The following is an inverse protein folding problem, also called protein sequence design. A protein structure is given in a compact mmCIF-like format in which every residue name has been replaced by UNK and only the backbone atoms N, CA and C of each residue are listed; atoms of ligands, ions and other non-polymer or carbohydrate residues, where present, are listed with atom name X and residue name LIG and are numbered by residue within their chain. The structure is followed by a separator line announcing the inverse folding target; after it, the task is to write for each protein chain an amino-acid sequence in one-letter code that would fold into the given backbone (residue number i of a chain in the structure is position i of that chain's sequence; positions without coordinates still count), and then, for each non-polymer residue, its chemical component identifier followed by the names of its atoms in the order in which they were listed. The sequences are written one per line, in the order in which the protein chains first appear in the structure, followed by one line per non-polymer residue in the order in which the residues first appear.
data_IF_927731388318
#
_entry.id   IF_927731388318
#
_cell.length_a   1.000
_cell.length_b   1.000
_cell.length_c   1.000
_cell.angle_alpha   90.00
_cell.angle_beta   90.00
_cell.angle_gamma   90.00
#
_symmetry.space_group_name_H-M   'P 1'
#
loop_
_entity.id
_entity.type
_entity.pdbx_description
1 polymer ?
#
# COMPACT_ATOMS: atom_id res chain seq x y z
N UNK A 1 11.78 -66.48 29.79
CA UNK A 1 12.35 -65.10 30.43
C UNK A 1 11.93 -63.94 29.69
N UNK A 2 10.99 -63.60 30.00
CA UNK A 2 10.28 -62.37 29.31
C UNK A 2 11.37 -60.89 30.23
N UNK A 3 11.25 -60.31 29.38
CA UNK A 3 12.25 -59.29 29.40
C UNK A 3 11.26 -58.01 30.08
N UNK A 4 11.79 -57.17 30.83
CA UNK A 4 10.97 -55.88 31.73
C UNK A 4 10.82 -54.68 30.97
N UNK A 5 9.82 -54.68 30.22
CA UNK A 5 9.73 -53.44 30.10
C UNK A 5 10.00 -51.92 30.45
N UNK A 6 11.29 -51.37 30.44
CA UNK A 6 11.10 -49.61 31.37
C UNK A 6 10.56 -48.68 30.84
N UNK A 7 9.52 -47.90 31.61
CA UNK A 7 8.50 -47.20 31.41
C UNK A 7 9.14 -46.01 30.51
N UNK A 8 8.14 -44.94 30.03
CA UNK A 8 8.30 -43.87 29.01
C UNK A 8 9.10 -43.03 30.17
N UNK A 9 10.09 -42.25 29.83
CA UNK A 9 10.61 -41.18 30.73
C UNK A 9 10.08 -39.61 30.90
N UNK A 10 9.79 -39.30 32.20
CA UNK A 10 8.51 -38.35 32.07
C UNK A 10 8.82 -37.20 31.48
N UNK A 11 7.72 -36.35 30.79
CA UNK A 11 7.82 -34.97 30.06
C UNK A 11 8.42 -34.55 30.51
N UNK A 12 9.21 -34.01 29.80
CA UNK A 12 10.01 -32.90 29.72
C UNK A 12 9.69 -31.21 30.44
N UNK A 13 9.86 -30.33 32.00
CA UNK A 13 9.62 -29.25 31.89
C UNK A 13 9.02 -28.76 30.82
N UNK A 14 7.82 -27.52 31.24
CA UNK A 14 7.93 -26.92 30.21
C UNK A 14 9.47 -25.66 30.00
N UNK A 15 9.58 -25.37 29.04
CA UNK A 15 10.95 -24.16 28.30
C UNK A 15 10.70 -23.21 29.49
N UNK A 16 11.12 -22.67 30.30
CA UNK A 16 10.91 -21.73 31.13
C UNK A 16 11.99 -20.22 30.23
N UNK A 17 11.98 -20.48 28.97
CA UNK A 17 13.02 -19.63 28.48
C UNK A 17 11.77 -18.88 27.68
N UNK A 18 12.17 -16.95 27.86
CA UNK A 18 11.23 -16.35 27.26
C UNK A 18 10.97 -16.64 25.84
N UNK A 19 9.89 -16.36 25.26
CA UNK A 19 9.53 -16.63 23.98
C UNK A 19 10.60 -15.77 23.17
N UNK A 20 11.00 -16.54 21.95
CA UNK A 20 11.80 -15.53 21.02
C UNK A 20 11.24 -14.08 20.49
N UNK A 21 10.03 -14.19 20.06
CA UNK A 21 9.57 -13.17 19.68
C UNK A 21 7.94 -12.90 20.79
N UNK A 22 8.27 -11.55 21.21
CA UNK A 22 6.87 -11.45 22.55
C UNK A 22 5.60 -11.10 21.50
N UNK A 23 4.83 -11.26 22.54
CA UNK A 23 3.50 -11.01 21.68
C UNK A 23 3.11 -9.63 20.98
N UNK A 24 2.67 -9.21 20.04
CA UNK A 24 2.74 -8.15 19.70
C UNK A 24 1.38 -7.77 20.18
N UNK A 25 1.15 -6.22 20.50
CA UNK A 25 -0.21 -5.61 20.68
C UNK A 25 -0.24 -4.12 19.55
N UNK A 26 -1.72 -3.94 19.35
CA UNK A 26 -2.49 -3.22 18.63
C UNK A 26 -1.34 -1.48 19.26
N UNK A 27 -1.01 -1.65 20.00
CA UNK A 27 0.06 -0.12 20.42
C UNK A 27 1.53 -0.46 20.01
N UNK A 28 1.80 -1.61 19.79
CA UNK A 28 2.95 -1.53 18.92
C UNK A 28 2.99 -1.40 17.51
N UNK A 29 1.90 -1.49 16.75
CA UNK A 29 2.02 -0.94 15.62
C UNK A 29 1.93 0.13 15.38
N UNK A 30 0.89 0.83 16.26
CA UNK A 30 0.27 2.22 15.90
C UNK A 30 1.60 3.17 16.53
N UNK A 31 2.82 2.62 17.62
CA UNK A 31 4.02 3.38 17.66
C UNK A 31 5.11 3.07 16.43
N UNK A 32 4.69 2.20 15.64
CA UNK A 32 5.55 1.73 14.02
C UNK A 32 4.95 3.00 13.45
N UNK A 33 3.37 3.54 13.49
CA UNK A 33 3.28 4.39 12.21
C UNK A 33 4.10 5.79 11.77
N UNK A 34 4.65 5.75 10.93
CA UNK A 34 5.06 7.10 10.36
C UNK A 34 5.24 8.10 11.29
N UNK A 35 4.00 8.68 11.26
CA UNK A 35 3.80 9.88 12.06
C UNK A 35 3.88 9.98 13.37
N UNK A 36 4.17 8.86 13.99
CA UNK A 36 4.75 8.80 15.32
C UNK A 36 6.17 8.64 15.55
N UNK A 37 7.17 7.68 14.59
CA UNK A 37 8.43 7.79 14.87
C UNK A 37 8.85 9.05 14.26
N UNK A 38 8.48 9.55 12.98
CA UNK A 38 9.85 10.27 11.79
C UNK A 38 9.45 11.82 12.49
N UNK A 39 8.72 12.87 13.59
CA UNK A 39 9.44 13.24 14.05
C UNK A 39 10.53 13.46 15.81
N UNK A 40 10.32 11.91 16.31
CA UNK A 40 11.60 11.59 16.98
C UNK A 40 12.75 11.80 16.27
N UNK A 41 12.73 10.96 14.93
CA UNK A 41 14.12 10.52 14.19
C UNK A 41 14.37 11.82 13.10
N UNK A 42 13.23 12.54 12.91
CA UNK A 42 13.26 13.82 11.99
C UNK A 42 14.73 14.19 11.30
N UNK A 43 15.92 14.53 12.16
CA UNK A 43 17.31 14.57 11.88
C UNK A 43 17.91 13.90 11.27
N UNK A 44 17.68 12.34 11.57
CA UNK A 44 18.77 11.47 11.05
C UNK A 44 17.57 10.56 10.15
N UNK A 45 16.42 10.79 9.47
CA UNK A 45 15.90 10.32 8.49
C UNK A 45 15.92 11.09 7.38
N UNK A 46 15.58 10.49 6.11
CA UNK A 46 15.25 11.26 4.78
C UNK A 46 14.14 12.09 4.59
N UNK A 47 14.10 13.48 4.75
CA UNK A 47 12.49 14.44 4.40
C UNK A 47 11.54 13.86 3.81
N UNK A 48 11.08 14.31 4.46
CA UNK A 48 9.27 13.03 4.03
C UNK A 48 8.13 14.62 4.47
N UNK A 49 7.44 14.24 3.71
CA UNK A 49 6.02 15.12 4.07
C UNK A 49 4.61 14.16 4.33
N UNK A 50 3.97 14.04 5.35
CA UNK A 50 3.11 13.49 6.00
C UNK A 50 1.61 14.13 5.41
N UNK A 51 0.49 13.57 4.73
CA UNK A 51 -0.63 14.24 4.80
C UNK A 51 -1.66 13.44 5.49
N UNK A 52 -2.23 13.45 6.74
CA UNK A 52 -2.70 13.36 7.84
C UNK A 52 -3.62 14.29 8.46
N UNK A 53 -5.11 13.94 8.74
CA UNK A 53 -5.57 13.00 8.04
C UNK A 53 -5.95 12.79 6.65
N UNK A 54 -6.03 11.68 6.11
CA UNK A 54 -6.51 11.34 4.93
C UNK A 54 -8.22 12.61 4.69
N UNK A 55 -8.25 12.83 4.37
CA UNK A 55 -9.56 13.00 4.32
C UNK A 55 -10.75 11.89 4.19
N UNK A 56 -11.40 11.75 4.84
CA UNK A 56 -12.82 10.75 4.78
C UNK A 56 -13.78 11.25 3.85
N UNK A 57 -13.46 12.20 3.29
CA UNK A 57 -14.60 13.01 2.10
C UNK A 57 -14.30 12.37 0.94
N UNK A 58 -12.42 12.35 1.01
CA UNK A 58 -12.10 11.73 -0.19
C UNK A 58 -12.23 10.52 -0.77
N UNK A 59 -13.25 9.32 0.24
CA UNK A 59 -13.07 8.20 -0.64
C UNK A 59 -11.91 7.13 -0.93
N UNK A 60 -10.72 7.70 -0.18
CA UNK A 60 -9.39 7.24 -0.95
C UNK A 60 -9.55 5.76 -0.85
N UNK A 61 -9.52 5.33 1.07
CA UNK A 61 -9.47 4.29 1.04
C UNK A 61 -10.36 2.97 0.01
N UNK A 62 -11.21 3.56 -0.03
CA UNK A 62 -12.57 3.08 -0.66
C UNK A 62 -12.01 2.63 -2.35
N UNK A 63 -11.21 3.63 -2.88
CA UNK A 63 -10.44 3.74 -3.69
C UNK A 63 -9.39 2.88 -3.85
N UNK A 64 -8.10 2.98 -2.88
CA UNK A 64 -7.77 1.93 -3.07
C UNK A 64 -8.16 0.62 -2.97
N UNK A 65 -8.66 0.35 -2.14
CA UNK A 65 -9.28 -1.61 -2.07
C UNK A 65 -10.47 -1.57 -3.17
N UNK A 66 -10.90 -0.79 -4.00
CA UNK A 66 -11.75 -0.92 -5.53
C UNK A 66 -10.89 -1.83 -6.27
N UNK A 67 -11.99 -2.90 -6.90
CA UNK A 67 -11.06 -3.94 -7.85
C UNK A 67 -11.05 -2.95 -9.31
N UNK A 68 -9.64 -3.42 -9.79
CA UNK A 68 -9.15 -3.01 -11.24
C UNK A 68 -8.47 -1.34 -11.38
N UNK A 69 -7.55 -1.40 -12.08
CA UNK A 69 -6.26 -0.41 -12.36
C UNK A 69 -6.88 0.78 -12.57
N UNK A 70 -7.29 1.57 -12.48
CA UNK A 70 -7.74 3.13 -12.75
C UNK A 70 -7.66 4.16 -12.06
N UNK A 71 -7.19 5.41 -12.73
CA UNK A 71 -6.82 6.51 -11.83
C UNK A 71 -7.61 7.53 -11.41
N UNK A 72 -7.94 8.21 -10.56
CA UNK A 72 -8.55 9.43 -10.56
C UNK A 72 -8.80 10.72 -11.54
N UNK A 73 -9.54 11.32 -11.26
CA UNK A 73 -9.63 12.13 -12.63
C UNK A 73 -8.97 13.51 -11.82
N UNK A 74 -7.78 14.39 -12.84
CA UNK A 74 -6.96 15.20 -12.60
C UNK A 74 -5.94 14.62 -11.87
N UNK A 75 -5.42 13.68 -11.76
CA UNK A 75 -4.19 13.29 -11.21
C UNK A 75 -2.69 13.03 -12.57
N UNK A 76 -3.55 13.01 -13.33
CA UNK A 76 -2.43 12.87 -14.61
C UNK A 76 -2.58 13.66 -15.92
N UNK A 77 -1.49 13.55 -17.30
CA UNK A 77 -2.12 14.51 -18.07
C UNK A 77 -3.70 13.49 -18.97
N UNK A 78 -4.30 13.94 -19.37
CA UNK A 78 -5.14 13.45 -20.28
C UNK A 78 -5.26 12.27 -20.89
N UNK A 79 -5.08 11.03 -20.52
CA UNK A 79 -4.63 9.83 -21.39
C UNK A 79 -4.34 8.43 -20.57
N UNK A 80 -3.70 8.60 -19.60
CA UNK A 80 -4.27 7.01 -18.94
C UNK A 80 -5.04 6.41 -18.00
N UNK A 81 -6.31 6.85 -18.12
CA UNK A 81 -7.50 6.37 -17.48
C UNK A 81 -7.97 4.84 -17.67
N UNK A 82 -8.15 4.46 -18.91
CA UNK A 82 -8.10 3.17 -19.22
C UNK A 82 -7.26 2.71 -19.63
N UNK A 83 -6.01 1.41 -19.11
CA UNK A 83 -4.93 0.20 -18.80
C UNK A 83 -6.39 -0.60 -18.99
N UNK A 84 -7.25 -0.90 -19.39
CA UNK A 84 -8.29 -2.18 -19.68
C UNK A 84 -7.66 -2.83 -20.79
N UNK A 85 -6.89 -4.14 -20.79
CA UNK A 85 -7.12 -5.10 -21.71
C UNK A 85 -8.20 -5.30 -21.88
N UNK A 86 -8.54 -4.78 -22.94
CA UNK A 86 -9.66 -5.07 -24.14
C UNK A 86 -8.78 -5.88 -25.37
N UNK A 87 -8.96 -6.66 -25.13
CA UNK A 87 -8.45 -7.55 -26.87
C UNK A 87 -9.50 -7.38 -27.56
N UNK A 88 -9.68 -5.98 -28.13
CA UNK A 88 -10.19 -6.06 -29.18
C UNK A 88 -9.59 -5.79 -30.56
N UNK A 89 -9.46 -6.42 -31.43
CA UNK A 89 -8.84 -6.23 -32.45
C UNK A 89 -9.23 -5.21 -33.22
N UNK A 90 -8.21 -4.12 -33.77
CA UNK A 90 -8.17 -3.60 -34.89
C UNK A 90 -9.65 -2.66 -35.04
N UNK A 91 -9.25 -0.95 -35.04
CA UNK A 91 -9.63 -0.42 -36.40
C UNK A 91 -8.88 1.44 -35.93
N UNK A 92 -7.96 2.15 -36.36
CA UNK A 92 -7.35 2.99 -36.32
C UNK A 92 -8.98 4.23 -37.01
N UNK A 93 -9.41 5.18 -36.19
CA UNK A 93 -9.88 6.45 -37.01
C UNK A 93 -9.12 7.35 -37.86
N UNK A 94 -8.76 6.86 -39.32
CA UNK A 94 -8.05 7.80 -40.13
C UNK A 94 -9.00 8.46 -40.80
N UNK A 95 -8.90 9.99 -40.54
CA UNK A 95 -9.51 10.88 -40.82
C UNK A 95 -9.51 10.77 -42.66
N UNK A 96 -10.40 10.83 -43.18
CA UNK A 96 -10.77 10.57 -44.81
C UNK A 96 -11.97 11.02 -45.29
N UNK A 97 -11.95 12.14 -46.23
CA UNK A 97 -13.32 12.53 -46.92
C UNK A 97 -14.62 11.64 -47.33
N UNK A 98 -15.75 12.25 -47.26
CA UNK A 98 -16.71 11.85 -48.17
C UNK A 98 -16.91 10.68 -49.27
N UNK A 99 -17.41 10.03 -49.43
CA UNK A 99 -18.32 9.46 -50.29
C UNK A 99 -19.15 8.33 -49.95
N UNK A 100 -20.84 8.95 -49.81
CA UNK A 100 -22.06 7.39 -50.16
C UNK A 100 -22.31 6.26 -50.41
N UNK A 101 -23.03 5.98 -49.53
CA UNK A 101 -23.91 4.79 -49.59
C UNK A 101 -23.31 3.39 -49.43
N UNK A 102 -23.72 2.37 -48.38
CA UNK A 102 -25.56 1.90 -48.22
C UNK A 102 -25.78 0.88 -46.96
N UNK A 103 -26.55 0.99 -47.04
CA UNK A 103 -27.32 0.15 -45.47
C UNK A 103 -26.95 -1.34 -44.98
N UNK A 104 -26.67 -1.39 -43.88
CA UNK A 104 -26.75 -3.00 -43.22
C UNK A 104 -26.88 -2.98 -42.15
N UNK A 105 -28.00 -2.62 -41.35
CA UNK A 105 -28.58 -3.21 -39.74
C UNK A 105 -28.08 -4.54 -39.26
N UNK A 106 -26.76 -4.00 -38.19
CA UNK A 106 -26.90 -5.09 -37.47
C UNK A 106 -27.26 -4.33 -35.80
N UNK A 107 -28.32 -4.43 -35.33
CA UNK A 107 -28.57 -4.70 -34.10
C UNK A 107 -28.21 -5.39 -32.82
N UNK A 108 -26.94 -5.53 -32.90
CA UNK A 108 -26.46 -5.67 -31.18
C UNK A 108 -26.28 -5.03 -30.03
N UNK A 109 -26.99 -5.33 -29.09
CA UNK A 109 -27.46 -4.27 -27.81
C UNK A 109 -25.70 -4.17 -27.34
N UNK A 110 -25.42 -2.70 -27.30
CA UNK A 110 -24.27 -2.76 -26.73
C UNK A 110 -24.68 -2.82 -25.12
N UNK A 111 -23.76 -3.65 -24.60
CA UNK A 111 -23.82 -3.63 -23.11
C UNK A 111 -23.30 -2.31 -22.78
N UNK A 112 -24.25 -1.95 -21.86
CA UNK A 112 -23.21 -0.29 -21.46
C UNK A 112 -22.66 -0.98 -20.19
N UNK A 113 -21.34 0.13 -20.82
CA UNK A 113 -20.21 -0.02 -19.59
C UNK A 113 -20.99 0.28 -18.57
N UNK A 114 -20.50 -0.83 -17.47
CA UNK A 114 -20.64 -1.02 -16.08
C UNK A 114 -20.14 0.92 -15.58
N UNK A 115 -21.06 1.80 -15.22
CA UNK A 115 -20.90 2.87 -15.16
C UNK A 115 -19.80 2.80 -13.74
N UNK A 116 -17.89 2.82 -13.95
CA UNK A 116 -17.23 3.10 -13.06
C UNK A 116 -17.39 3.80 -11.75
N UNK A 117 -17.27 3.76 -10.48
CA UNK A 117 -17.44 4.99 -10.47
C UNK A 117 -16.01 5.86 -10.25
N UNK A 118 -16.47 7.28 -10.61
CA UNK A 118 -15.36 7.91 -10.81
C UNK A 118 -14.25 8.57 -9.93
N UNK A 119 -13.59 8.34 -9.59
CA UNK A 119 -12.74 8.91 -8.21
C UNK A 119 -12.19 10.56 -8.50
N UNK A 120 -12.19 11.09 -7.64
CA UNK A 120 -11.59 12.31 -7.84
C UNK A 120 -10.81 13.10 -6.13
N UNK A 121 -9.70 13.17 -6.09
CA UNK A 121 -9.11 13.77 -4.91
C UNK A 121 -8.50 15.41 -4.85
N UNK A 122 -9.00 16.46 -5.27
CA UNK A 122 -8.46 17.57 -5.49
C UNK A 122 -7.76 18.38 -4.44
N UNK A 123 -7.49 18.12 -3.54
CA UNK A 123 -7.12 18.45 -2.18
C UNK A 123 -6.23 17.44 -2.19
N UNK A 124 -5.84 16.28 -2.11
CA UNK A 124 -4.86 15.14 -2.14
C UNK A 124 -3.51 14.75 -3.38
N UNK A 125 -4.84 15.55 -4.23
CA UNK A 125 -3.51 15.91 -5.55
C UNK A 125 -2.38 17.14 -5.34
N UNK A 126 -3.31 18.50 -4.78
CA UNK A 126 -2.74 19.36 -4.29
C UNK A 126 -1.66 19.15 -3.53
N UNK A 127 -1.92 18.60 -2.51
CA UNK A 127 -1.10 18.04 -1.59
C UNK A 127 0.26 17.40 -1.99
N UNK A 128 -0.19 16.11 -3.09
CA UNK A 128 0.75 15.44 -3.60
C UNK A 128 1.98 16.44 -4.50
N UNK A 129 1.30 17.03 -5.35
CA UNK A 129 2.04 18.14 -6.35
C UNK A 129 2.54 19.28 -5.34
N UNK A 130 2.42 19.63 -4.30
CA UNK A 130 2.99 20.40 -3.18
C UNK A 130 4.20 19.64 -2.91
N UNK A 131 4.05 18.11 -2.75
CA UNK A 131 5.05 17.35 -1.73
C UNK A 131 6.10 17.29 -3.33
N UNK A 132 5.82 16.89 -4.59
CA UNK A 132 6.76 16.92 -5.96
C UNK A 132 7.80 18.08 -5.86
N UNK A 133 6.47 19.25 -5.78
CA UNK A 133 7.50 20.74 -5.99
C UNK A 133 8.32 20.86 -4.88
N UNK A 134 8.56 20.44 -3.47
CA UNK A 134 8.92 20.82 -2.27
C UNK A 134 10.14 19.70 -3.03
N UNK A 135 10.44 18.28 -2.56
CA UNK A 135 11.45 17.62 -3.26
C UNK A 135 11.87 17.28 -4.63
N UNK A 136 12.13 18.82 -5.04
CA UNK A 136 12.80 18.66 -6.91
C UNK A 136 12.18 17.67 -7.94
N UNK A 137 10.71 17.53 -7.66
CA UNK A 137 10.02 16.97 -8.52
C UNK A 137 10.13 15.22 -8.90
N UNK A 138 10.09 14.90 -7.66
CA UNK A 138 10.38 13.34 -6.96
C UNK A 138 10.46 12.85 -6.08
N UNK A 139 9.87 11.91 -5.85
CA UNK A 139 9.17 11.48 -4.43
C UNK A 139 8.34 9.94 -4.43
N UNK A 140 8.65 9.47 -3.13
CA UNK A 140 8.33 8.23 -2.57
C UNK A 140 7.35 7.80 -2.18
N UNK A 141 5.95 7.02 -2.26
CA UNK A 141 4.95 7.25 -1.41
C UNK A 141 5.13 6.01 -0.72
N UNK A 142 4.52 5.82 0.31
CA UNK A 142 3.97 4.92 1.33
C UNK A 142 2.76 5.27 2.53
N UNK A 143 2.37 4.39 3.02
CA UNK A 143 0.94 4.37 4.03
C UNK A 143 1.30 4.45 5.19
N UNK A 144 0.98 4.41 6.43
CA UNK A 144 1.30 4.35 8.16
C UNK A 144 2.87 3.58 8.21
N UNK A 145 2.83 2.71 7.72
CA UNK A 145 3.70 1.60 8.17
C UNK A 145 4.40 0.41 6.46
N UNK A 146 3.66 0.30 5.64
CA UNK A 146 4.45 -0.16 4.13
C UNK A 146 4.46 0.86 3.26
N UNK A 147 5.56 0.18 2.71
CA UNK A 147 5.76 1.04 0.93
C UNK A 147 5.61 0.34 0.12
N UNK A 148 5.09 0.48 -0.99
CA UNK A 148 4.75 -0.42 -2.17
C UNK A 148 5.86 -0.92 -2.92
N UNK A 149 6.69 -1.15 -2.38
CA UNK A 149 8.65 -2.23 -3.17
C UNK A 149 7.72 -3.14 -3.70
N UNK A 150 6.75 -4.07 -3.84
CA UNK A 150 6.60 -5.31 -4.40
C UNK A 150 5.58 -4.61 -5.95
N UNK A 151 5.20 -3.13 -5.93
CA UNK A 151 4.45 -2.65 -6.76
C UNK A 151 5.55 -1.71 -7.84
N UNK A 152 7.01 -2.06 -7.88
CA UNK A 152 7.62 -1.49 -8.45
C UNK A 152 7.81 -1.47 -10.01
N UNK A 153 7.39 -2.45 -10.29
CA UNK A 153 6.44 -3.03 -11.29
C UNK A 153 6.10 -1.91 -12.77
N UNK A 154 5.03 -0.91 -11.50
CA UNK A 154 4.15 -0.51 -12.03
C UNK A 154 4.58 1.05 -12.97
N UNK A 155 6.04 1.21 -12.42
CA UNK A 155 6.58 2.42 -12.89
C UNK A 155 7.82 2.46 -14.34
N UNK A 156 7.53 3.23 -15.24
CA UNK A 156 9.02 3.06 -15.95
C UNK A 156 10.40 3.02 -15.02
N UNK A 157 11.31 1.64 -15.17
CA UNK A 157 12.73 2.26 -14.69
C UNK A 157 12.17 0.91 -13.44
N UNK A 158 11.08 0.56 -12.93
CA UNK A 158 11.19 -0.39 -11.78
C UNK A 158 12.00 -0.12 -10.33
N UNK A 159 11.28 0.66 -10.57
CA UNK A 159 11.03 1.70 -8.79
C UNK A 159 9.93 2.24 -8.80
N UNK A 160 10.52 3.25 -7.03
CA UNK A 160 9.92 3.86 -6.23
C UNK A 160 9.38 5.18 -6.89
N UNK A 161 10.24 5.54 -7.92
CA UNK A 161 10.11 6.89 -8.02
C UNK A 161 9.08 7.66 -8.68
N UNK A 162 8.37 8.58 -8.26
CA UNK A 162 6.80 9.06 -8.32
C UNK A 162 7.54 10.72 -8.51
N UNK A 163 6.84 10.93 -9.94
CA UNK A 163 7.10 12.60 -10.67
C UNK A 163 5.59 13.05 -11.26
N UNK A 164 4.57 12.57 -10.76
CA UNK A 164 3.43 12.50 -11.05
C UNK A 164 2.71 12.43 -9.85
N UNK A 165 1.14 12.89 -9.83
CA UNK A 165 0.15 12.11 -8.62
C UNK A 165 -0.16 10.98 -9.02
N UNK A 166 -0.44 10.71 -10.62
CA UNK A 166 -0.81 9.41 -11.27
C UNK A 166 -0.10 7.92 -11.03
N UNK A 167 1.52 8.28 -10.88
CA UNK A 167 2.35 7.36 -10.74
C UNK A 167 2.33 7.44 -8.76
N UNK A 168 1.46 8.13 -8.19
CA UNK A 168 1.87 8.25 -6.46
C UNK A 168 0.03 6.75 -6.48
N UNK A 169 -0.71 7.18 -7.12
CA UNK A 169 -2.03 6.39 -6.78
C UNK A 169 -1.84 5.17 -7.24
N UNK A 170 -0.93 5.19 -8.53
CA UNK A 170 -1.04 3.94 -9.34
C UNK A 170 0.05 3.06 -8.38
N UNK A 171 1.22 3.04 -7.97
CA UNK A 171 1.80 2.06 -7.07
C UNK A 171 1.31 2.11 -5.82
N UNK A 172 0.56 2.86 -5.56
CA UNK A 172 -0.45 2.60 -3.96
C UNK A 172 -1.88 1.36 -4.01
N UNK A 173 -2.11 1.61 -5.68
CA UNK A 173 -3.61 0.95 -5.68
C UNK A 173 -3.04 -0.81 -6.30
N UNK A 174 -1.94 -0.92 -6.70
CA UNK A 174 -1.03 -1.58 -7.36
C UNK A 174 -0.14 -2.48 -6.46
N UNK A 175 -0.26 -2.32 -5.00
CA UNK A 175 0.55 -2.95 -3.81
C UNK A 175 -0.07 -3.92 -2.98
N UNK A 176 0.16 -4.99 -2.94
CA UNK A 176 -0.26 -5.84 -1.42
C UNK A 176 0.36 -5.93 -0.31
N UNK A 177 1.90 -4.93 -0.52
CA UNK A 177 1.69 -4.44 1.08
C UNK A 177 0.69 -3.10 1.54
N UNK A 178 0.66 -2.41 0.20
CA UNK A 178 -0.52 -1.60 0.98
C UNK A 178 -2.11 -1.88 1.32
N UNK A 179 -2.63 -2.79 0.48
CA UNK A 179 -3.76 -3.65 0.77
C UNK A 179 -3.73 -4.31 1.74
N UNK A 180 -2.35 -5.19 2.54
CA UNK A 180 -2.53 -5.78 4.10
C UNK A 180 -2.20 -4.19 4.93
N UNK A 181 -1.76 -2.99 4.67
CA UNK A 181 -1.74 -2.01 5.47
C UNK A 181 -3.31 -1.64 5.56
N UNK A 182 -4.15 -1.69 5.21
CA UNK A 182 -5.58 -1.02 5.14
C UNK A 182 -6.36 -2.62 5.87
N UNK A 183 -6.42 -3.32 5.57
CA UNK A 183 -7.10 -4.67 5.36
C UNK A 183 -6.33 -5.28 7.01
N UNK A 184 -5.30 -5.60 7.03
CA UNK A 184 -4.68 -6.79 8.02
C UNK A 184 -3.70 -5.98 9.06
N UNK A 185 -3.58 -4.96 8.84
CA UNK A 185 -2.58 -4.37 10.02
C UNK A 185 -2.23 -4.74 11.36
N UNK A 186 -3.60 -5.62 11.69
CA UNK A 186 -3.27 -5.77 13.18
C UNK A 186 -4.16 -7.19 13.61
N UNK A 187 -3.83 -8.14 12.46
CA UNK A 187 -4.47 -9.59 11.97
C UNK A 187 -3.40 -10.38 13.03
N UNK A 188 -2.01 -9.78 13.44
CA UNK A 188 -1.21 -10.65 14.28
C UNK A 188 -0.96 -10.25 15.87
N UNK A 189 -1.95 -9.53 16.14
CA UNK A 189 -1.92 -8.63 17.28
C UNK A 189 -2.80 -9.28 18.29
N UNK A 190 -2.40 -9.92 19.15
CA UNK A 190 -3.07 -10.81 20.63
C UNK A 190 -4.49 -9.80 21.52
N UNK A 191 -4.45 -8.44 21.17
CA UNK A 191 -5.19 -7.78 21.78
C UNK A 191 -6.48 -7.17 20.55
N UNK A 192 -6.03 -7.67 19.54
CA UNK A 192 -7.07 -7.26 18.35
C UNK A 192 -7.95 -8.27 18.17
N UNK A 193 -9.25 -7.98 18.65
CA UNK A 193 -10.57 -8.60 17.67
C UNK A 193 -11.38 -8.71 16.11
N UNK A 194 -11.17 -9.15 15.68
CA UNK A 194 -11.65 -8.37 14.19
C UNK A 194 -13.04 -8.68 14.61
N UNK A 195 -13.93 -8.76 15.09
CA UNK A 195 -15.48 -9.40 15.73
C UNK A 195 -15.95 -7.86 16.60
N UNK A 196 -14.81 -7.55 17.27
CA UNK A 196 -15.34 -6.59 18.09
C UNK A 196 -14.91 -4.65 17.08
N UNK A 197 -13.87 -5.43 16.13
CA UNK A 197 -13.52 -4.01 15.43
C UNK A 197 -14.73 -3.66 14.08
N UNK A 198 -15.44 -5.17 14.06
CA UNK A 198 -16.97 -4.49 13.13
C UNK A 198 -18.01 -4.25 13.88
N UNK A 199 -18.07 -4.91 15.18
CA UNK A 199 -19.26 -4.48 16.25
C UNK A 199 -19.15 -3.13 16.68
N UNK A 200 -18.15 -2.65 16.66
CA UNK A 200 -17.99 -1.53 17.30
C UNK A 200 -18.57 -0.36 16.10
N UNK A 201 -18.84 -0.57 15.20
CA UNK A 201 -19.99 -0.34 14.21
C UNK A 201 -21.16 -0.37 14.59
N UNK A 202 -21.74 -0.29 16.46
CA UNK A 202 -22.50 0.25 16.56
C UNK A 202 -22.84 1.95 15.92
N UNK A 203 -24.20 2.04 15.08
CA UNK A 203 -24.64 2.56 15.12
C UNK A 203 -25.32 3.95 15.61
N UNK A 204 -24.60 5.05 16.25
CA UNK A 204 -24.59 6.29 16.75
C UNK A 204 -25.09 6.90 15.03
N UNK A 205 -26.62 7.37 15.72
CA UNK A 205 -26.90 8.14 14.06
C UNK A 205 -25.80 9.14 13.54
N UNK A 206 -25.50 8.74 12.50
CA UNK A 206 -24.44 9.88 11.87
C UNK A 206 -23.33 8.75 11.25
N UNK A 207 -23.86 6.94 10.85
CA UNK A 207 -22.83 6.22 9.78
C UNK A 207 -20.75 6.91 10.21
N UNK A 208 -20.56 6.68 10.86
CA UNK A 208 -19.05 7.14 11.67
C UNK A 208 -17.93 5.71 11.81
N UNK A 209 -17.66 5.31 10.88
CA UNK A 209 -15.96 4.34 11.52
C UNK A 209 -15.58 5.34 12.69
N UNK A 210 -15.66 4.94 13.66
CA UNK A 210 -14.05 5.85 14.84
C UNK A 210 -13.22 4.75 15.24
N UNK A 211 -12.34 4.66 14.28
CA UNK A 211 -11.20 4.26 14.10
C UNK A 211 -10.22 5.10 15.03
N UNK A 212 -9.61 4.73 16.22
CA UNK A 212 -8.83 5.62 16.99
C UNK A 212 -7.52 6.07 16.36
N UNK A 213 -7.51 5.69 15.15
CA UNK A 213 -6.22 6.12 14.33
C UNK A 213 -6.60 6.07 12.60
N UNK A 214 -5.94 7.28 12.06
CA UNK A 214 -6.21 7.45 10.37
C UNK A 214 -5.16 7.01 10.03
N UNK A 215 -5.58 6.32 8.27
CA UNK A 215 -4.32 6.34 7.69
C UNK A 215 -3.68 7.79 7.10
N UNK A 216 -2.70 7.55 6.54
CA UNK A 216 -1.86 8.79 6.62
C UNK A 216 -1.34 8.47 5.02
N UNK A 217 -1.14 9.24 3.99
CA UNK A 217 -0.37 9.47 2.89
C UNK A 217 1.17 10.09 3.14
N UNK A 218 2.02 8.97 2.94
CA UNK A 218 3.86 9.72 3.50
C UNK A 218 4.52 10.14 2.08
N UNK A 219 5.02 11.06 1.71
CA UNK A 219 5.29 11.23 0.81
C UNK A 219 6.75 11.38 1.15
N UNK A 220 8.06 10.50 0.68
CA UNK A 220 9.57 10.99 1.05
C UNK A 220 10.06 11.32 -0.30
N UNK A 221 11.25 12.55 0.40
CA UNK A 221 12.05 12.96 -0.97
C UNK A 221 12.75 11.71 -1.29
N UNK A 222 12.81 11.68 -3.09
CA UNK A 222 13.06 10.58 -3.54
C UNK A 222 14.50 10.72 -3.47
N UNK A 223 15.33 9.89 -3.34
CA UNK A 223 17.30 10.34 -3.77
C UNK A 223 17.55 8.31 -3.84
N UNK A 224 18.57 8.45 -4.54
CA UNK A 224 19.29 7.14 -5.32
C UNK A 224 19.86 6.28 -3.86
N UNK A 225 19.45 5.56 -3.27
CA UNK A 225 20.28 4.73 -2.36
C UNK A 225 20.58 3.38 -2.87
N UNK A 226 22.25 3.54 -2.83
CA UNK A 226 22.78 1.93 -2.54
C UNK A 226 22.12 0.90 -2.52
N UNK A 227 21.56 0.01 -2.56
CA UNK A 227 20.97 -0.82 -1.87
C UNK A 227 22.02 -1.77 -1.22
N UNK A 228 23.38 -1.93 -1.32
CA UNK A 228 24.69 -2.42 -0.61
C UNK A 228 24.39 -1.55 0.71
N UNK A 229 24.21 -1.00 1.15
CA UNK A 229 23.97 -0.03 1.81
C UNK A 229 22.79 0.27 3.00
N UNK A 230 21.88 -0.75 2.32
CA UNK A 230 20.72 -0.92 3.35
C UNK A 230 20.65 -2.19 4.49
N UNK A 231 20.73 -1.72 5.34
CA UNK A 231 20.86 -2.93 6.60
C UNK A 231 19.58 -2.75 7.38
N UNK A 232 18.81 -3.64 7.70
CA UNK A 232 17.89 -4.29 8.69
C UNK A 232 18.34 -4.39 10.10
N UNK A 233 18.09 -3.67 10.98
CA UNK A 233 18.73 -3.76 12.70
C UNK A 233 17.26 -4.25 13.37
N UNK A 234 17.78 -4.93 14.31
CA UNK A 234 17.14 -5.91 15.51
C UNK A 234 17.54 -5.57 16.43
N UNK A 235 16.50 -4.39 17.44
CA UNK A 235 17.10 -4.26 18.67
C UNK A 235 15.68 -4.89 19.16
N UNK A 236 16.62 -5.28 21.05
CA UNK A 236 15.53 -5.59 21.90
C UNK A 236 16.10 -5.39 23.00
N UNK A 237 15.15 -4.78 24.07
CA UNK A 237 15.93 -3.34 25.37
C UNK A 237 16.71 -2.67 25.57
N UNK A 238 16.62 -1.71 24.17
CA UNK A 238 17.54 -0.44 23.97
C UNK A 238 18.99 -1.08 23.63
N UNK A 239 19.13 -2.46 22.99
CA UNK A 239 20.32 -2.75 22.90
C UNK A 239 20.42 -3.36 21.14
N UNK A 240 21.32 -3.24 20.19
CA UNK A 240 21.78 -3.83 19.06
C UNK A 240 22.07 -5.24 19.21
N UNK A 241 21.11 -6.13 18.61
CA UNK A 241 21.45 -7.77 18.62
C UNK A 241 21.70 -8.03 17.16
N UNK A 242 21.72 -7.53 16.31
CA UNK A 242 22.04 -7.77 14.86
C UNK A 242 21.69 -6.94 13.67
N UNK A 243 22.32 -6.97 12.79
CA UNK A 243 22.29 -5.98 11.61
C UNK A 243 22.48 -7.04 10.18
N UNK A 244 21.57 -6.80 9.76
CA UNK A 244 21.48 -7.98 7.54
C UNK A 244 21.49 -6.79 6.72
N UNK A 245 22.87 -6.99 5.89
CA UNK A 245 22.68 -6.37 4.55
C UNK A 245 20.89 -7.16 3.89
N UNK A 246 20.04 -5.96 3.70
CA UNK A 246 18.69 -5.96 2.03
C UNK A 246 19.15 -6.18 1.09
N UNK A 247 20.51 -6.93 0.75
CA UNK A 247 21.24 -6.89 -0.73
C UNK A 247 21.33 -8.18 -0.09
N UNK A 248 20.81 -9.47 -0.82
CA UNK A 248 21.07 -10.79 -0.84
C UNK A 248 22.34 -10.52 -2.26
N UNK A 249 23.45 -11.11 -2.12
CA UNK A 249 24.28 -10.87 -4.12
C UNK A 249 23.38 -12.34 -4.44
N UNK A 250 22.51 -12.28 -5.71
CA UNK A 250 22.81 -12.99 -5.97
C UNK A 250 23.80 -14.42 -6.53
N UNK A 251 23.92 -15.58 -6.10
CA UNK A 251 25.17 -16.11 -6.59
C UNK A 251 24.67 -16.80 -8.22
N UNK A 252 25.61 -16.26 -8.42
CA UNK A 252 25.85 -17.03 -10.30
C UNK A 252 25.46 -18.60 -9.93
N UNK A 253 24.77 -19.22 -10.51
CA UNK A 253 24.30 -20.56 -10.84
C UNK A 253 25.56 -21.11 -11.57
#
# INVERSE_FOLDING_TARGET
MAVPLTPPPPPAPPSTDPPLFPPLHTADILACQFSHWYPLFKRISPKATVIRPIPEEDDFVEYLESDGLFLPEGSGPMGLSELSDSDSDDELPSSSSSTSSTNGADDRPRLSPRQRRQFSFPHLDAEIRSALARYDGAVFPKLNWSSPQDAAWMLPGQNLKCQTPADVYLLLKSSDFISHDLDRAFDDCVDYDPALSLEGLSLEEGGRRRRGWSFELVLKKWFDMPRSQEWRCFVRENRLLGAFSLFLPSFPE
#
